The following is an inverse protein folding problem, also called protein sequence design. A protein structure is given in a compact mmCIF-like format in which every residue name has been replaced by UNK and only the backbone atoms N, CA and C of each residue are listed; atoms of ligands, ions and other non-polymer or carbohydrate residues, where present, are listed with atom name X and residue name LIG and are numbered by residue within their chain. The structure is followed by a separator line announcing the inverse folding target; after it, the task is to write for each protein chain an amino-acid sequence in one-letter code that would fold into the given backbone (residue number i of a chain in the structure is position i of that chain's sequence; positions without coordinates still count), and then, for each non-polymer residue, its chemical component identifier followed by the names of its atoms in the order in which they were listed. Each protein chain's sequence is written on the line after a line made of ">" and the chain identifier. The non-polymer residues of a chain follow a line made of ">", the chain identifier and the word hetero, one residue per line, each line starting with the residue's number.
data_IF_988301064394
#
_entry.id   IF_988301064394
#
_cell.length_a   1.000
_cell.length_b   1.000
_cell.length_c   1.000
_cell.angle_alpha   90.00
_cell.angle_beta   90.00
_cell.angle_gamma   90.00
#
_symmetry.space_group_name_H-M   'P 1'
#
loop_
_entity.id
_entity.type
_entity.pdbx_description
1 polymer ?
#
# COMPACT_ATOMS: atom_id res chain seq x y z
N UNK A 1 21.97 8.72 18.88
CA UNK A 1 20.74 10.53 18.96
C UNK A 1 19.90 9.78 20.46
N UNK A 2 19.43 8.26 20.12
CA UNK A 2 17.98 8.14 21.22
C UNK A 2 19.12 8.77 22.62
N UNK A 3 20.39 7.99 23.18
CA UNK A 3 21.07 8.53 24.72
C UNK A 3 21.02 10.18 24.59
N UNK A 4 21.58 10.88 23.75
CA UNK A 4 21.28 12.28 24.18
C UNK A 4 20.14 12.67 23.92
N UNK A 5 18.78 11.91 23.94
CA UNK A 5 17.39 12.77 24.16
C UNK A 5 17.28 12.52 25.62
N UNK A 6 17.81 11.32 25.92
CA UNK A 6 17.42 10.45 27.77
C UNK A 6 18.56 11.02 28.23
N UNK A 7 19.62 11.65 27.84
CA UNK A 7 20.76 13.18 29.08
C UNK A 7 19.90 14.62 29.01
N UNK A 8 18.98 14.79 28.11
CA UNK A 8 18.17 15.93 28.21
C UNK A 8 16.53 15.58 29.33
N UNK A 9 16.19 14.40 28.80
CA UNK A 9 15.21 14.29 29.64
C UNK A 9 14.67 13.61 30.75
N UNK A 10 16.17 12.81 31.31
CA UNK A 10 16.33 11.83 31.95
C UNK A 10 17.35 12.43 33.53
N UNK A 11 18.55 12.94 32.66
CA UNK A 11 19.88 12.96 33.17
C UNK A 11 20.07 14.55 33.43
N UNK A 12 18.97 15.24 33.05
CA UNK A 12 18.81 16.52 33.21
C UNK A 12 19.61 17.39 32.50
N UNK A 13 20.50 17.00 31.60
CA UNK A 13 21.35 17.86 31.06
C UNK A 13 20.83 19.03 30.35
N UNK A 14 21.70 20.00 30.18
CA UNK A 14 21.25 20.77 28.81
C UNK A 14 21.55 20.20 27.50
N UNK A 15 20.61 20.61 26.59
CA UNK A 15 20.59 20.22 25.26
C UNK A 15 21.97 20.77 24.15
N UNK A 16 22.54 22.01 24.97
CA UNK A 16 23.82 22.14 24.37
C UNK A 16 25.18 20.99 25.15
N UNK A 17 24.96 20.62 25.86
CA UNK A 17 25.83 19.71 26.74
C UNK A 17 26.07 18.14 26.18
N UNK A 18 24.30 17.98 26.03
CA UNK A 18 24.03 16.87 25.36
C UNK A 18 24.68 17.00 23.78
N UNK A 19 23.96 17.97 23.15
CA UNK A 19 24.95 17.90 21.75
C UNK A 19 26.37 17.88 20.98
N UNK A 20 26.99 18.45 22.26
CA UNK A 20 28.47 18.74 22.19
C UNK A 20 28.87 17.49 22.73
N UNK A 21 28.68 16.53 23.46
CA UNK A 21 29.52 15.48 24.40
C UNK A 21 29.04 14.04 23.11
N UNK A 22 27.73 14.16 22.53
CA UNK A 22 27.57 13.48 21.60
C UNK A 22 27.56 13.50 20.26
N UNK A 23 28.31 14.65 20.23
CA UNK A 23 28.54 15.14 18.93
C UNK A 23 27.60 15.78 17.51
N UNK A 24 26.06 15.27 18.28
CA UNK A 24 25.30 15.72 17.46
C UNK A 24 24.82 17.45 17.09
N UNK A 25 24.80 18.09 16.26
CA UNK A 25 24.04 19.28 15.75
C UNK A 25 23.06 19.84 16.89
N UNK A 26 22.96 20.59 17.45
CA UNK A 26 22.10 21.48 18.36
C UNK A 26 20.72 21.04 17.68
N UNK A 27 20.52 21.91 16.39
CA UNK A 27 19.33 21.58 15.69
C UNK A 27 18.57 20.73 15.78
N UNK A 28 19.33 19.38 15.39
CA UNK A 28 19.04 18.06 15.26
C UNK A 28 18.67 17.35 16.32
N UNK A 29 19.33 17.94 17.96
CA UNK A 29 18.85 17.22 18.87
C UNK A 29 17.69 18.19 19.24
N UNK A 30 17.74 19.58 19.34
CA UNK A 30 16.07 20.44 19.62
C UNK A 30 15.05 19.47 19.18
N UNK A 31 15.19 20.12 17.67
CA UNK A 31 14.02 19.08 16.92
C UNK A 31 13.33 17.80 17.41
N UNK A 32 14.59 17.10 17.91
CA UNK A 32 14.34 15.64 18.36
C UNK A 32 13.40 15.94 19.36
N UNK A 33 13.90 16.44 20.28
CA UNK A 33 13.09 16.69 21.72
C UNK A 33 12.00 17.70 21.20
N UNK A 34 11.43 18.14 20.51
CA UNK A 34 10.47 18.64 20.57
C UNK A 34 9.46 17.71 19.73
N UNK A 35 9.66 16.74 19.49
CA UNK A 35 8.96 15.33 19.05
C UNK A 35 8.65 15.77 17.49
N UNK A 36 9.41 16.80 16.85
CA UNK A 36 9.13 16.66 15.54
C UNK A 36 9.90 15.87 14.49
N UNK A 37 9.24 14.49 14.75
CA UNK A 37 9.73 13.71 13.66
C UNK A 37 10.24 14.29 12.37
N UNK A 38 11.01 13.91 11.82
CA UNK A 38 11.58 14.00 10.49
C UNK A 38 10.48 13.40 9.45
N UNK A 39 9.73 14.22 9.05
CA UNK A 39 8.38 14.06 8.29
C UNK A 39 9.05 13.88 6.91
N UNK A 40 9.03 12.77 6.18
CA UNK A 40 9.18 12.54 5.02
C UNK A 40 9.34 13.49 4.44
N UNK A 41 11.15 13.65 3.73
CA UNK A 41 11.29 14.96 2.62
C UNK A 41 10.30 14.68 1.75
N UNK A 42 9.31 15.31 1.14
CA UNK A 42 7.88 15.28 0.22
C UNK A 42 6.41 15.67 0.32
N UNK A 43 5.75 15.32 -0.14
CA UNK A 43 4.43 15.52 -0.45
C UNK A 43 3.73 14.72 0.13
N UNK A 44 2.72 14.29 1.18
CA UNK A 44 2.23 13.30 1.70
C UNK A 44 1.81 12.59 0.19
N UNK A 45 1.57 11.04 0.66
CA UNK A 45 0.97 10.07 -0.29
C UNK A 45 -0.60 10.16 0.10
N UNK A 46 -0.83 9.50 -1.42
CA UNK A 46 -2.30 9.50 -1.28
C UNK A 46 -3.26 8.50 -0.51
N UNK A 47 -2.11 7.35 -0.40
CA UNK A 47 -2.52 6.00 0.22
C UNK A 47 -1.90 6.97 1.55
N UNK A 48 -2.75 6.49 3.22
CA UNK A 48 -2.10 5.95 4.07
C UNK A 48 -0.80 4.81 4.16
N UNK A 49 0.45 4.91 4.86
CA UNK A 49 1.49 4.33 4.60
C UNK A 49 1.02 2.39 5.03
N UNK A 50 0.02 2.72 5.94
CA UNK A 50 -0.54 1.36 6.51
C UNK A 50 -1.17 0.31 4.96
N UNK A 51 -1.73 0.81 5.07
CA UNK A 51 -2.72 1.02 3.42
C UNK A 51 -1.91 0.42 2.75
N UNK A 52 -0.95 1.42 2.34
CA UNK A 52 -0.01 0.90 1.57
C UNK A 52 0.74 -0.12 1.42
N UNK A 53 0.70 -0.69 2.50
CA UNK A 53 1.90 -2.22 2.99
C UNK A 53 1.07 -2.98 2.70
N UNK A 54 -0.38 -2.90 2.73
CA UNK A 54 -1.56 -4.28 2.58
C UNK A 54 -1.77 -4.36 1.38
N UNK A 55 -1.48 -3.08 -0.05
CA UNK A 55 -2.45 -3.29 -1.21
C UNK A 55 -1.18 -4.49 -1.82
N UNK A 56 0.28 -4.48 -0.98
CA UNK A 56 0.82 -5.51 -2.47
C UNK A 56 0.83 -6.72 -2.39
N UNK A 57 0.02 -7.18 -1.23
CA UNK A 57 -0.20 -8.98 -0.72
C UNK A 57 -1.15 -9.44 -1.15
N UNK A 58 -2.29 -8.34 -1.58
CA UNK A 58 -3.73 -8.36 -1.74
C UNK A 58 -3.48 -8.74 -3.80
N UNK A 59 -2.23 -7.47 -4.33
CA UNK A 59 -2.60 -7.57 -5.45
C UNK A 59 -1.73 -8.88 -6.04
N UNK A 60 -1.12 -9.32 -5.38
CA UNK A 60 -0.37 -10.52 -4.92
C UNK A 60 -1.08 -11.63 -5.20
N UNK A 61 -2.09 -11.85 -4.16
CA UNK A 61 -2.32 -13.02 -3.84
C UNK A 61 -3.61 -13.06 -5.16
N UNK A 62 -4.12 -11.85 -5.47
CA UNK A 62 -5.07 -12.03 -6.93
C UNK A 62 -4.52 -12.34 -7.93
N UNK A 63 -2.66 -12.28 -8.28
CA UNK A 63 -2.78 -12.75 -9.28
C UNK A 63 -2.35 -13.91 -9.47
N UNK A 64 -1.81 -14.70 -7.95
CA UNK A 64 -2.10 -15.92 -7.66
C UNK A 64 -3.42 -16.71 -8.03
N UNK A 65 -3.90 -16.30 -7.71
CA UNK A 65 -5.75 -16.60 -8.23
C UNK A 65 -6.29 -16.66 -9.73
N UNK A 66 -5.13 -15.82 -10.47
CA UNK A 66 -5.57 -15.90 -11.65
C UNK A 66 -6.37 -14.83 -12.08
N UNK A 67 -7.00 -13.93 -10.74
CA UNK A 67 -7.47 -12.74 -11.24
C UNK A 67 -7.26 -12.21 -11.90
N UNK A 68 -7.46 -11.50 -13.54
CA UNK A 68 -7.34 -10.44 -14.31
C UNK A 68 -7.77 -9.01 -14.16
N UNK A 69 -6.47 -8.99 -12.86
CA UNK A 69 -6.61 -7.27 -12.24
C UNK A 69 -5.47 -6.93 -13.40
N UNK A 70 -6.88 -5.95 -14.48
CA UNK A 70 -6.38 -4.76 -15.28
C UNK A 70 -6.07 -3.52 -14.22
N UNK A 71 -5.03 -2.39 -14.50
CA UNK A 71 -4.75 -1.58 -13.73
C UNK A 71 -6.02 -0.46 -13.96
N UNK A 72 -7.42 -0.60 -14.38
CA UNK A 72 -8.50 0.11 -14.39
C UNK A 72 -8.80 -0.44 -12.78
N UNK A 73 -8.81 -1.53 -12.33
CA UNK A 73 -9.44 -2.45 -11.82
C UNK A 73 -8.84 -2.18 -10.27
N UNK A 74 -7.72 -2.56 -10.40
CA UNK A 74 -6.78 -2.00 -9.76
C UNK A 74 -6.93 -0.42 -8.62
N UNK A 75 -7.22 0.41 -10.32
CA UNK A 75 -7.55 2.03 -9.95
C UNK A 75 -8.70 2.13 -8.59
N UNK A 76 -9.60 0.98 -9.24
CA UNK A 76 -10.89 0.78 -8.94
C UNK A 76 -11.29 0.27 -7.14
N UNK A 77 -10.36 -0.43 -6.83
CA UNK A 77 -10.32 -0.71 -5.41
C UNK A 77 -9.44 0.25 -4.59
N UNK A 78 -8.74 0.91 -5.23
CA UNK A 78 -7.92 2.15 -4.58
C UNK A 78 -8.62 2.93 -4.10
N UNK A 79 -9.88 3.75 -5.08
CA UNK A 79 -10.98 4.57 -5.55
C UNK A 79 -11.72 4.00 -4.29
N UNK A 80 -12.18 2.46 -4.32
CA UNK A 80 -12.79 2.27 -2.79
C UNK A 80 -12.61 2.44 -1.80
N UNK A 81 -11.44 1.82 -1.27
CA UNK A 81 -10.71 1.98 -0.49
C UNK A 81 -10.37 3.27 0.09
N UNK A 82 -9.91 4.08 -0.70
CA UNK A 82 -9.92 5.09 -0.48
C UNK A 82 -11.37 6.82 0.04
N UNK A 83 -12.35 6.12 -0.51
CA UNK A 83 -13.86 6.30 0.06
C UNK A 83 -14.01 5.81 1.15
N UNK A 84 -13.99 4.28 1.50
CA UNK A 84 -13.83 3.89 2.81
C UNK A 84 -13.04 4.53 3.85
N UNK A 85 -11.82 4.66 3.73
CA UNK A 85 -11.11 5.58 4.87
C UNK A 85 -11.17 7.29 4.53
N UNK A 86 -12.54 7.59 3.96
CA UNK A 86 -12.72 8.61 4.25
C UNK A 86 -11.74 9.71 3.20
N UNK A 87 -10.53 9.37 2.77
CA UNK A 87 -9.70 10.62 2.19
C UNK A 87 -10.63 11.55 0.99
N UNK A 88 -9.93 12.56 1.30
CA UNK A 88 -10.05 13.95 0.13
C UNK A 88 -9.98 14.08 -0.71
N UNK A 89 -9.22 13.21 -1.29
CA UNK A 89 -8.65 12.82 -2.86
C UNK A 89 -8.82 11.09 -3.39
N UNK A 90 -9.62 10.99 -3.57
CA UNK A 90 -10.23 9.40 -4.46
C UNK A 90 -9.26 9.48 -5.62
N UNK A 91 -9.24 10.46 -6.52
CA UNK A 91 -8.58 10.00 -8.11
C UNK A 91 -7.53 9.36 -7.92
N UNK A 92 -7.07 8.34 -8.50
CA UNK A 92 -6.25 7.24 -8.13
C UNK A 92 -5.41 7.50 -10.32
N UNK A 93 -4.71 8.11 -10.22
CA UNK A 93 -3.83 8.61 -11.61
C UNK A 93 -2.83 7.73 -11.96
N UNK A 94 -2.31 7.35 -13.03
CA UNK A 94 -1.27 6.72 -13.68
C UNK A 94 -0.12 7.37 -13.07
N UNK A 95 0.25 8.38 -12.60
CA UNK A 95 1.73 8.96 -12.01
C UNK A 95 1.78 8.56 -10.63
N UNK A 96 0.54 8.05 -9.91
CA UNK A 96 0.67 7.37 -8.76
C UNK A 96 0.88 5.08 -8.53
N UNK A 97 0.22 5.02 -9.71
CA UNK A 97 0.62 3.89 -10.22
C UNK A 97 2.33 3.93 -10.13
N UNK A 98 2.44 4.91 -11.27
CA UNK A 98 4.25 4.81 -11.08
C UNK A 98 4.67 5.08 -10.07
N UNK A 99 4.65 5.66 -9.38
CA UNK A 99 5.27 6.12 -7.55
C UNK A 99 4.95 4.09 -7.02
N UNK A 100 4.17 4.34 -6.99
CA UNK A 100 3.61 3.17 -6.33
C UNK A 100 4.67 1.97 -6.46
N UNK A 101 4.78 1.19 -8.04
CA UNK A 101 5.64 0.41 -8.28
C UNK A 101 7.09 0.91 -7.54
N UNK A 102 7.28 1.80 -8.00
CA UNK A 102 8.85 2.51 -7.56
C UNK A 102 8.94 2.19 -6.05
N UNK A 103 8.17 2.11 -4.98
CA UNK A 103 8.37 1.90 -3.40
C UNK A 103 7.98 0.35 -3.61
N UNK A 104 7.24 -0.14 -4.15
CA UNK A 104 6.95 -1.72 -4.08
C UNK A 104 7.59 -2.21 -5.75
N UNK A 105 8.93 -2.99 -5.30
CA UNK A 105 9.58 -3.01 -6.48
C UNK A 105 9.10 -4.74 -7.08
N UNK A 106 8.90 -5.05 -5.69
CA UNK A 106 8.04 -6.92 -5.77
C UNK A 106 6.61 -7.21 -6.70
N UNK A 107 6.16 -6.15 -6.24
CA UNK A 107 4.93 -6.33 -7.44
C UNK A 107 5.35 -5.50 -8.82
N UNK A 108 5.89 -4.46 -9.00
CA UNK A 108 6.70 -4.18 -10.87
C UNK A 108 6.93 -5.75 -11.41
N UNK A 109 8.10 -6.52 -10.73
CA UNK A 109 8.46 -7.02 -10.95
C UNK A 109 7.85 -8.23 -11.64
N UNK A 110 6.50 -8.76 -10.70
CA UNK A 110 5.66 -9.65 -11.25
C UNK A 110 4.43 -8.83 -12.78
N UNK A 111 4.60 -7.80 -12.45
CA UNK A 111 4.17 -7.23 -13.70
C UNK A 111 4.65 -6.97 -15.22
N UNK A 112 6.37 -7.24 -15.17
CA UNK A 112 7.00 -7.74 -16.41
C UNK A 112 6.90 -8.96 -16.53
N UNK A 113 6.78 -10.27 -15.82
CA UNK A 113 6.20 -11.05 -16.04
C UNK A 113 5.13 -11.86 -16.11
N UNK A 114 4.65 -11.16 -16.70
CA UNK A 114 3.25 -10.91 -17.75
C UNK A 114 4.12 -12.17 -18.69
N UNK A 115 3.89 -13.16 -18.87
CA UNK A 115 3.44 -14.26 -19.54
C UNK A 115 1.97 -13.27 -20.15
N UNK A 116 1.91 -13.56 -21.52
CA UNK A 116 1.33 -12.68 -22.49
C UNK A 116 -0.22 -13.19 -21.92
N UNK A 117 -0.71 -12.31 -21.19
CA UNK A 117 -2.26 -12.33 -20.30
C UNK A 117 -3.29 -12.69 -21.26
N UNK A 118 -2.79 -12.97 -23.06
CA UNK A 118 -3.76 -14.20 -24.24
C UNK A 118 -3.22 -15.46 -23.52
N UNK A 119 -2.23 -15.38 -23.20
CA UNK A 119 -2.01 -17.41 -23.02
C UNK A 119 -2.53 -17.47 -21.86
N UNK A 120 -2.51 -16.88 -20.50
CA UNK A 120 -3.14 -16.94 -19.71
C UNK A 120 -4.68 -16.97 -19.58
N UNK A 121 -5.15 -16.42 -20.46
CA UNK A 121 -6.88 -16.23 -20.55
C UNK A 121 -7.47 -17.30 -21.08
N UNK A 122 -6.67 -18.28 -21.22
CA UNK A 122 -7.05 -19.88 -21.68
C UNK A 122 -8.31 -20.20 -20.58
N UNK A 123 -9.54 -20.10 -20.41
CA UNK A 123 -10.25 -20.62 -19.26
C UNK A 123 -9.92 -22.09 -19.70
N UNK A 124 -9.52 -22.84 -19.31
CA UNK A 124 -9.31 -24.54 -18.91
C UNK A 124 -10.93 -24.94 -18.27
N UNK A 125 -11.48 -26.19 -18.54
CA UNK A 125 -12.73 -26.50 -17.96
C UNK A 125 -12.43 -26.03 -15.87
N UNK A 126 -11.39 -26.92 -15.68
CA UNK A 126 -11.01 -26.80 -14.27
C UNK A 126 -11.06 -25.10 -13.57
N UNK A 127 -10.01 -24.44 -14.77
CA UNK A 127 -10.71 -22.95 -13.70
C UNK A 127 -11.99 -22.61 -13.85
N UNK A 128 -13.08 -22.83 -14.77
CA UNK A 128 -14.34 -22.29 -14.28
C UNK A 128 -14.84 -23.57 -13.49
N UNK A 129 -14.49 -24.69 -13.45
CA UNK A 129 -15.42 -25.61 -12.17
C UNK A 129 -14.81 -24.59 -10.97
N UNK A 130 -13.38 -24.43 -10.24
CA UNK A 130 -12.96 -23.72 -9.29
C UNK A 130 -13.48 -22.54 -9.01
N UNK A 131 -13.98 -21.53 -10.08
CA UNK A 131 -14.59 -20.29 -10.35
C UNK A 131 -16.03 -20.79 -9.91
N UNK A 132 -16.69 -21.73 -10.39
CA UNK A 132 -18.44 -21.84 -9.92
C UNK A 132 -18.50 -22.72 -8.44
N UNK A 133 -17.21 -23.38 -8.12
CA UNK A 133 -16.84 -24.16 -6.63
C UNK A 133 -16.97 -22.34 -5.22
N UNK A 134 -16.23 -21.48 -5.92
CA UNK A 134 -16.33 -20.25 -5.26
C UNK A 134 -17.48 -19.20 -5.27
N UNK A 135 -18.51 -19.40 -5.96
CA UNK A 135 -19.60 -18.82 -5.95
C UNK A 135 -20.37 -18.67 -4.83
N UNK A 136 -20.82 -19.79 -4.49
CA UNK A 136 -21.66 -20.15 -2.81
C UNK A 136 -20.95 -19.50 -2.01
N UNK A 137 -19.58 -19.80 -1.48
CA UNK A 137 -18.99 -18.53 -0.57
C UNK A 137 -19.28 -17.19 -0.79
N UNK A 138 -19.01 -16.89 -1.72
CA UNK A 138 -19.06 -15.21 -2.01
C UNK A 138 -20.67 -14.67 -1.95
N UNK A 139 -21.45 -15.62 -2.12
CA UNK A 139 -22.62 -15.15 -1.98
C UNK A 139 -23.19 -15.32 -0.56
N UNK A 140 -22.57 -15.99 0.44
CA UNK A 140 -22.62 -16.17 1.95
C UNK A 140 -21.81 -15.00 2.53
N UNK A 141 -21.17 -14.53 1.73
CA UNK A 141 -20.42 -13.18 2.35
C UNK A 141 -20.86 -12.04 2.03
N UNK A 142 -22.30 -12.10 1.02
CA UNK A 142 -22.75 -11.08 0.47
C UNK A 142 -21.93 -10.53 -0.45
N UNK A 143 -20.81 -10.52 -1.26
CA UNK A 143 -20.82 -10.35 -2.07
C UNK A 143 -21.59 -10.10 -3.91
N UNK A 144 -22.68 -11.06 -3.39
CA UNK A 144 -23.67 -11.00 -4.99
C UNK A 144 -24.67 -10.48 -4.30
N UNK A 145 -24.82 -9.78 -3.80
CA UNK A 145 -26.05 -8.69 -3.50
C UNK A 145 -26.38 -7.74 -4.54
N UNK A 146 -25.25 -7.29 -4.99
CA UNK A 146 -25.52 -6.29 -6.56
C UNK A 146 -24.95 -7.17 -7.46
N UNK A 147 -25.86 -7.06 -8.92
CA UNK A 147 -25.19 -7.84 -9.85
C UNK A 147 -24.00 -7.38 -10.47
N UNK A 148 -23.65 -5.90 -10.04
CA UNK A 148 -22.22 -5.16 -10.45
C UNK A 148 -20.97 -5.91 -9.95
N UNK A 149 -21.59 -6.59 -8.51
CA UNK A 149 -20.30 -7.22 -8.11
C UNK A 149 -20.02 -8.72 -8.70
N UNK A 150 -20.99 -9.59 -10.02
CA UNK A 150 -20.84 -10.55 -10.34
C UNK A 150 -19.94 -10.06 -11.76
N UNK A 151 -18.39 -10.26 -12.07
CA UNK A 151 -17.38 -9.83 -12.58
C UNK A 151 -18.03 -10.02 -13.96
N UNK A 152 -18.58 -9.76 -14.47
CA UNK A 152 -19.35 -10.13 -16.53
C UNK A 152 -17.60 -10.29 -17.35
N UNK A 153 -18.10 -11.39 -17.78
CA UNK A 153 -16.81 -12.15 -18.35
C UNK A 153 -16.47 -11.85 -19.78
N UNK A 154 -15.92 -10.55 -20.53
CA UNK A 154 -15.35 -10.66 -21.42
C UNK A 154 -13.81 -10.94 -21.61
#
# INVERSE_FOLDING_TARGET
>A
MEWAIHAVQKLGWSGRKAAEYYEIPRTTLQRRLLNLQPGRHGGKTKIPSHEENALPDFLINSSDIKIPLNRQHCAGVIVEMSTQLELEHPAFKNQHFRRLLKRHPDLAMRVTHASSRKKDREWTSELCDSYIEKLPYLADEGFLQKAEQVWNLD
#
